data_IF_155073079778
#
_entry.id   IF_155073079778
#
_cell.length_a   1.000
_cell.length_b   1.000
_cell.length_c   1.000
_cell.angle_alpha   90.00
_cell.angle_beta   90.00
_cell.angle_gamma   90.00
#
_symmetry.space_group_name_H-M   'P 1'
#
loop_
_entity.id
_entity.type
_entity.pdbx_description
1 polymer ?
#
# COMPACT_ATOMS: atom_id res chain seq x y z
N UNK A 1 -12.94 -70.48 -6.74
CA UNK A 1 -12.65 -69.63 -5.71
C UNK A 1 -11.87 -69.78 -4.68
N UNK A 2 -10.46 -69.58 -4.69
CA UNK A 2 -9.63 -69.35 -3.42
C UNK A 2 -8.69 -68.62 -3.09
N UNK A 3 -9.40 -67.77 -2.27
CA UNK A 3 -8.42 -66.54 -1.73
C UNK A 3 -7.78 -66.47 -0.65
N UNK A 4 -5.93 -66.94 -1.31
CA UNK A 4 -5.29 -66.67 -0.57
C UNK A 4 -5.10 -65.99 0.84
N UNK A 5 -4.74 -66.28 2.11
CA UNK A 5 -4.51 -65.39 3.11
C UNK A 5 -3.13 -65.16 2.94
N UNK A 6 -3.18 -63.39 2.84
CA UNK A 6 -1.87 -62.59 2.42
C UNK A 6 -1.42 -62.67 3.71
N UNK A 7 -0.23 -63.34 4.46
CA UNK A 7 -0.05 -63.63 5.72
C UNK A 7 1.14 -64.55 6.12
N UNK A 8 1.24 -66.03 5.14
CA UNK A 8 1.71 -67.07 6.09
C UNK A 8 2.90 -67.36 4.88
N UNK A 9 4.18 -66.87 5.29
CA UNK A 9 5.26 -67.28 4.84
C UNK A 9 5.11 -68.95 4.01
N UNK A 10 5.47 -69.03 2.42
CA UNK A 10 5.51 -70.37 2.22
C UNK A 10 6.05 -70.89 2.93
N UNK A 11 6.09 -72.79 2.89
CA UNK A 11 6.14 -73.79 3.64
C UNK A 11 8.21 -74.00 3.42
N UNK A 12 8.91 -73.53 2.38
CA UNK A 12 10.07 -73.46 1.64
C UNK A 12 11.09 -72.06 2.62
N UNK A 13 10.01 -70.98 2.74
CA UNK A 13 10.64 -69.66 3.17
C UNK A 13 10.24 -69.93 5.13
N UNK A 14 9.40 -70.82 5.13
CA UNK A 14 9.97 -71.17 6.94
C UNK A 14 11.09 -72.04 7.25
N UNK A 15 11.22 -73.09 6.01
CA UNK A 15 12.52 -73.90 6.58
C UNK A 15 13.77 -73.34 6.48
N UNK A 16 14.02 -72.44 5.56
CA UNK A 16 15.02 -71.27 5.06
C UNK A 16 15.25 -70.47 6.34
N UNK A 17 14.61 -69.72 7.18
CA UNK A 17 14.48 -69.07 7.79
C UNK A 17 14.75 -69.99 9.70
N UNK A 18 13.91 -70.61 9.40
CA UNK A 18 14.61 -71.94 10.18
C UNK A 18 15.91 -72.51 10.74
N UNK A 19 16.24 -72.84 9.50
CA UNK A 19 17.97 -73.14 9.37
C UNK A 19 18.74 -72.01 9.25
N UNK A 20 18.08 -71.10 9.01
CA UNK A 20 18.99 -69.95 9.67
C UNK A 20 19.18 -69.55 10.88
N UNK A 21 18.01 -69.46 11.68
CA UNK A 21 18.04 -69.21 13.50
C UNK A 21 18.32 -70.64 14.03
N UNK A 22 18.95 -71.53 13.09
CA UNK A 22 19.64 -73.18 13.98
C UNK A 22 20.85 -72.69 13.80
N UNK A 23 21.64 -71.92 12.65
CA UNK A 23 22.61 -72.01 12.30
C UNK A 23 23.23 -70.50 12.70
N UNK A 24 22.31 -69.43 13.14
CA UNK A 24 22.80 -68.25 13.91
C UNK A 24 21.56 -67.82 14.61
N UNK A 25 21.61 -67.98 15.86
CA UNK A 25 21.04 -67.77 16.64
C UNK A 25 20.40 -66.20 16.69
N UNK A 26 19.43 -65.57 16.17
CA UNK A 26 18.89 -64.40 17.22
C UNK A 26 19.58 -63.40 15.64
N UNK A 27 20.27 -63.87 14.32
CA UNK A 27 21.07 -63.17 13.66
C UNK A 27 19.62 -61.74 13.07
N UNK A 28 18.50 -62.30 12.88
CA UNK A 28 17.32 -61.95 11.97
C UNK A 28 17.02 -60.91 12.59
N UNK A 29 16.67 -61.18 14.47
CA UNK A 29 16.54 -59.95 14.87
C UNK A 29 17.41 -59.04 15.20
N UNK A 30 18.37 -59.08 15.05
CA UNK A 30 19.75 -58.20 15.13
C UNK A 30 19.66 -57.60 13.78
N UNK A 31 19.80 -57.98 12.65
CA UNK A 31 20.03 -57.63 11.60
C UNK A 31 18.54 -56.46 11.54
N UNK A 32 17.23 -56.74 12.08
CA UNK A 32 16.43 -56.06 12.13
C UNK A 32 16.21 -54.92 13.26
N UNK A 33 16.82 -55.37 14.17
CA UNK A 33 17.64 -53.90 15.61
C UNK A 33 18.19 -52.80 14.56
N UNK A 34 19.17 -53.71 14.04
CA UNK A 34 20.41 -52.76 13.00
C UNK A 34 19.72 -51.89 12.13
N UNK A 35 18.73 -52.55 11.28
CA UNK A 35 18.18 -51.62 10.49
C UNK A 35 17.15 -50.62 10.95
N UNK A 36 16.39 -50.92 12.00
CA UNK A 36 16.08 -50.33 12.85
C UNK A 36 16.64 -48.26 13.60
N UNK A 37 17.70 -49.52 13.85
CA UNK A 37 18.65 -48.44 14.06
C UNK A 37 19.45 -47.42 13.10
N UNK A 38 19.17 -48.17 12.08
CA UNK A 38 19.69 -46.87 10.76
C UNK A 38 18.72 -46.32 10.19
N UNK A 39 17.48 -46.75 10.24
CA UNK A 39 16.70 -46.06 9.93
C UNK A 39 15.40 -45.18 10.83
N UNK A 40 16.46 -44.75 12.00
CA UNK A 40 15.49 -43.67 13.54
C UNK A 40 16.79 -42.98 13.17
N UNK A 41 18.12 -43.48 12.71
CA UNK A 41 19.30 -41.98 12.32
C UNK A 41 19.16 -41.51 10.92
N UNK A 42 17.83 -41.63 10.24
CA UNK A 42 17.81 -41.18 8.90
C UNK A 42 17.72 -39.68 8.68
N UNK A 43 18.09 -39.11 7.57
CA UNK A 43 18.65 -37.64 7.56
C UNK A 43 17.91 -37.13 7.82
N UNK A 44 16.56 -37.08 7.88
CA UNK A 44 15.06 -36.86 7.14
C UNK A 44 14.66 -35.72 8.58
N UNK A 45 14.97 -36.42 10.08
CA UNK A 45 14.20 -35.83 11.23
C UNK A 45 15.28 -34.92 11.49
N UNK A 46 16.66 -35.23 11.27
CA UNK A 46 18.24 -33.99 11.86
C UNK A 46 17.88 -32.98 10.60
N UNK A 47 17.52 -32.65 9.17
CA UNK A 47 17.49 -31.77 8.93
C UNK A 47 16.24 -30.81 8.80
N UNK A 48 15.66 -31.22 8.99
CA UNK A 48 13.86 -30.88 9.89
C UNK A 48 14.22 -29.81 11.36
N UNK A 49 15.08 -30.54 12.50
CA UNK A 49 15.33 -30.19 13.58
C UNK A 49 16.55 -29.36 13.38
N UNK A 50 17.47 -29.75 12.79
CA UNK A 50 18.76 -28.59 12.69
C UNK A 50 18.59 -27.32 11.53
N UNK A 51 17.40 -27.47 10.91
CA UNK A 51 16.71 -26.31 10.38
C UNK A 51 16.26 -25.67 11.14
N UNK A 52 15.08 -26.06 12.13
CA UNK A 52 14.06 -25.20 13.37
C UNK A 52 15.35 -24.69 14.40
N UNK A 53 16.45 -25.53 14.62
CA UNK A 53 17.47 -24.90 15.94
C UNK A 53 18.33 -23.97 14.77
N UNK A 54 18.39 -24.05 13.59
CA UNK A 54 19.49 -23.09 13.09
C UNK A 54 18.63 -21.75 12.88
N UNK A 55 17.28 -22.11 12.78
CA UNK A 55 16.23 -20.88 12.57
C UNK A 55 16.28 -20.13 13.77
N UNK A 56 16.08 -20.78 14.80
CA UNK A 56 15.63 -19.95 16.49
C UNK A 56 17.49 -19.65 17.07
N UNK A 57 18.48 -20.05 16.70
CA UNK A 57 19.76 -19.31 16.62
C UNK A 57 19.90 -18.31 15.88
N UNK A 58 19.36 -18.15 14.37
CA UNK A 58 19.24 -16.96 13.44
C UNK A 58 18.47 -15.80 14.24
N UNK A 59 17.19 -16.11 14.75
CA UNK A 59 16.40 -15.62 15.42
C UNK A 59 16.74 -14.55 16.50
N UNK A 60 17.19 -15.85 17.59
CA UNK A 60 18.53 -15.15 18.54
C UNK A 60 19.12 -14.06 18.53
N UNK A 61 20.59 -14.52 17.50
CA UNK A 61 20.82 -13.83 16.93
C UNK A 61 20.38 -12.44 16.45
N UNK A 62 19.53 -12.04 15.79
CA UNK A 62 18.60 -11.13 15.07
C UNK A 62 18.07 -10.17 16.10
N UNK A 63 17.68 -11.43 17.52
CA UNK A 63 17.34 -10.35 18.62
C UNK A 63 18.35 -9.46 18.85
N UNK A 64 19.48 -10.53 19.58
CA UNK A 64 20.41 -9.63 19.64
C UNK A 64 21.12 -8.23 19.26
N UNK A 65 20.95 -8.53 17.63
CA UNK A 65 21.14 -7.07 16.91
C UNK A 65 20.70 -6.59 17.55
N UNK A 66 19.16 -7.05 17.65
CA UNK A 66 18.14 -5.41 17.70
C UNK A 66 18.20 -5.07 18.71
N UNK A 67 18.79 -5.44 19.75
CA UNK A 67 18.61 -5.01 21.57
C UNK A 67 19.90 -3.90 21.30
N UNK A 68 21.15 -3.98 20.71
CA UNK A 68 22.40 -3.59 20.75
C UNK A 68 22.01 -2.29 19.83
N UNK A 69 20.91 -2.52 18.74
CA UNK A 69 20.81 -1.10 17.33
C UNK A 69 20.02 -0.57 18.56
N UNK A 70 18.79 -0.90 19.44
CA UNK A 70 18.12 -0.25 20.22
C UNK A 70 18.73 0.66 21.66
N UNK A 71 19.91 -0.04 22.33
CA UNK A 71 20.47 0.58 22.89
C UNK A 71 21.26 1.79 22.40
N UNK A 72 21.38 2.08 21.27
CA UNK A 72 22.01 2.82 20.41
C UNK A 72 21.40 4.22 20.34
N UNK A 73 21.67 5.95 20.80
CA UNK A 73 21.17 7.11 20.62
C UNK A 73 20.25 7.10 19.83
N UNK A 74 18.71 7.05 19.37
CA UNK A 74 17.92 6.98 17.98
C UNK A 74 17.81 6.19 17.67
N UNK A 75 18.16 4.90 17.67
CA UNK A 75 18.16 3.55 17.30
C UNK A 75 16.62 3.22 16.98
N UNK A 76 15.86 3.34 18.39
CA UNK A 76 14.56 3.16 18.01
C UNK A 76 13.75 3.49 17.05
N UNK A 77 14.31 4.92 16.66
CA UNK A 77 13.48 5.80 16.10
C UNK A 77 13.67 5.54 14.80
N UNK A 78 14.46 5.12 14.51
CA UNK A 78 15.66 4.76 13.02
C UNK A 78 14.86 3.34 12.77
N UNK A 79 14.99 2.24 14.00
CA UNK A 79 14.13 1.46 13.08
C UNK A 79 12.91 1.13 12.70
N UNK A 80 12.04 2.24 13.38
CA UNK A 80 10.51 3.14 13.40
C UNK A 80 10.16 3.47 12.07
N UNK A 81 11.54 4.37 11.40
CA UNK A 81 11.69 4.88 10.28
C UNK A 81 11.78 4.12 9.00
N UNK A 82 12.63 3.26 9.15
CA UNK A 82 13.37 1.88 8.77
C UNK A 82 11.64 0.88 8.11
N UNK A 83 10.81 0.57 9.26
CA UNK A 83 9.75 -0.01 9.65
C UNK A 83 8.90 0.62 8.40
N UNK A 84 8.48 1.84 8.40
CA UNK A 84 7.36 3.03 7.81
C UNK A 84 7.92 3.08 6.16
N UNK A 85 9.19 3.16 6.07
CA UNK A 85 9.63 2.92 4.56
C UNK A 85 9.46 1.40 4.07
N UNK A 86 9.81 0.55 4.78
CA UNK A 86 9.20 -0.82 4.13
C UNK A 86 7.43 -0.96 4.22
N UNK A 87 6.85 -0.91 5.28
CA UNK A 87 5.45 -0.61 4.67
C UNK A 87 4.87 0.64 3.98
N UNK A 88 5.50 1.66 3.38
CA UNK A 88 5.03 2.10 2.77
C UNK A 88 5.38 2.09 1.30
N UNK A 89 6.20 0.88 1.14
CA UNK A 89 7.05 0.59 -0.43
C UNK A 89 6.48 -1.02 -0.41
N UNK A 90 5.72 -1.61 0.25
CA UNK A 90 5.01 -2.74 0.33
C UNK A 90 5.08 -3.64 -1.06
N UNK A 91 4.03 -3.11 -1.93
CA UNK A 91 4.18 -3.42 -3.09
C UNK A 91 5.39 -3.06 -4.34
N UNK A 92 6.04 -2.22 -4.19
CA UNK A 92 6.76 -2.17 -4.67
C UNK A 92 8.61 -3.04 -4.57
N UNK A 93 8.45 -3.46 -3.54
CA UNK A 93 9.44 -4.54 -2.47
C UNK A 93 8.87 -5.99 -3.06
N UNK A 94 7.51 -5.82 -3.08
CA UNK A 94 7.37 -7.52 -3.62
C UNK A 94 7.45 -7.45 -4.98
N UNK A 95 6.83 -6.43 -6.10
CA UNK A 95 6.86 -6.67 -7.45
C UNK A 95 8.35 -6.86 -7.70
N UNK A 96 9.54 -6.04 -6.95
CA UNK A 96 10.78 -6.95 -7.12
C UNK A 96 11.35 -7.74 -6.39
N UNK A 97 10.79 -8.25 -5.86
CA UNK A 97 10.87 -9.73 -4.95
C UNK A 97 10.55 -10.96 -5.71
N UNK A 98 9.63 -10.70 -6.72
CA UNK A 98 8.44 -11.43 -6.96
C UNK A 98 9.15 -11.67 -8.44
N UNK A 99 9.66 -10.82 -9.05
CA UNK A 99 10.01 -10.78 -10.46
C UNK A 99 11.58 -11.39 -10.53
N UNK A 100 11.84 -12.19 -9.17
CA UNK A 100 13.20 -12.48 -8.97
C UNK A 100 13.44 -14.43 -8.58
N UNK A 101 12.15 -15.22 -9.18
CA UNK A 101 12.32 -16.62 -9.64
C UNK A 101 13.54 -17.33 -10.16
N UNK A 102 13.91 -16.47 -11.08
CA UNK A 102 14.94 -16.78 -12.01
C UNK A 102 16.53 -16.10 -11.98
N UNK A 103 16.97 -16.41 -10.41
CA UNK A 103 18.10 -16.05 -10.72
C UNK A 103 19.59 -17.17 -10.77
N UNK A 104 20.33 -16.61 -12.29
CA UNK A 104 21.55 -17.28 -11.74
C UNK A 104 22.06 -16.77 -11.03
N UNK A 105 23.03 -18.00 -10.08
CA UNK A 105 23.73 -18.13 -8.73
C UNK A 105 24.95 -16.82 -9.25
N UNK A 106 25.07 -16.03 -10.13
CA UNK A 106 25.90 -14.95 -10.10
C UNK A 106 25.72 -13.77 -10.44
N UNK A 107 24.80 -13.28 -9.85
CA UNK A 107 24.00 -11.90 -9.39
C UNK A 107 24.62 -11.41 -8.00
N UNK A 108 25.89 -10.67 -8.34
CA UNK A 108 26.34 -9.64 -7.14
C UNK A 108 25.17 -8.20 -6.91
N UNK A 109 24.67 -8.84 -5.78
CA UNK A 109 23.44 -7.71 -5.28
C UNK A 109 23.15 -7.19 -4.47
N UNK A 110 24.89 -6.15 -4.85
CA UNK A 110 25.67 -4.86 -4.19
C UNK A 110 24.32 -4.08 -5.05
N UNK A 111 23.46 -3.70 -4.31
CA UNK A 111 22.77 -2.41 -4.74
C UNK A 111 23.67 -1.32 -4.17
N UNK A 112 24.11 -0.90 -5.35
CA UNK A 112 24.92 0.09 -5.01
C UNK A 112 24.29 1.66 -4.69
N UNK A 113 24.39 1.95 -3.50
CA UNK A 113 24.05 3.47 -2.83
C UNK A 113 24.87 4.24 -3.29
N UNK A 114 25.88 4.59 -4.41
CA UNK A 114 26.82 5.61 -4.29
C UNK A 114 25.81 6.66 -5.49
N UNK A 115 25.65 7.93 -5.16
CA UNK A 115 24.63 8.41 -5.72
C UNK A 115 25.47 9.08 -7.33
N UNK A 116 26.53 8.03 -7.57
CA UNK A 116 27.26 8.52 -8.92
C UNK A 116 26.22 8.42 -10.26
N UNK A 117 25.92 9.69 -10.84
CA UNK A 117 25.60 9.46 -12.32
C UNK A 117 26.28 8.55 -12.87
N UNK A 118 25.45 7.81 -13.57
CA UNK A 118 25.83 7.09 -14.66
C UNK A 118 26.92 7.34 -15.65
N UNK A 119 28.01 6.93 -15.83
CA UNK A 119 28.75 7.35 -16.34
C UNK A 119 28.31 7.50 -18.15
N UNK A 120 27.59 8.73 -18.77
CA UNK A 120 27.15 9.22 -19.43
C UNK A 120 25.58 9.51 -19.69
N UNK A 121 25.02 9.54 -18.43
CA UNK A 121 23.74 10.00 -18.44
C UNK A 121 23.58 11.54 -18.34
N UNK A 122 23.31 12.60 -18.73
CA UNK A 122 22.80 13.20 -17.77
C UNK A 122 22.43 13.97 -16.46
N UNK A 123 23.05 13.94 -15.65
CA UNK A 123 22.11 14.13 -14.33
C UNK A 123 21.01 14.51 -14.38
N UNK A 124 20.53 13.95 -13.25
CA UNK A 124 18.75 14.70 -12.92
C UNK A 124 18.97 15.94 -12.78
N UNK A 125 18.66 16.44 -13.52
CA UNK A 125 18.66 18.27 -13.00
C UNK A 125 17.50 18.66 -13.01
N UNK A 126 16.67 18.44 -12.19
CA UNK A 126 15.16 19.49 -11.45
C UNK A 126 14.87 20.39 -12.80
N UNK A 127 15.57 21.65 -12.51
CA UNK A 127 15.53 22.88 -13.58
C UNK A 127 15.48 22.39 -15.12
N UNK A 128 15.61 21.42 -15.05
CA UNK A 128 15.55 21.04 -16.52
C UNK A 128 14.95 20.17 -17.22
N UNK A 129 13.98 19.16 -16.01
CA UNK A 129 13.04 17.88 -16.20
C UNK A 129 11.62 18.54 -16.31
N UNK A 130 11.37 19.75 -15.53
CA UNK A 130 10.32 19.90 -16.15
C UNK A 130 9.57 20.25 -17.45
N UNK A 131 10.36 20.17 -18.36
CA UNK A 131 9.79 20.40 -19.67
C UNK A 131 9.66 18.74 -20.36
N UNK A 132 9.12 17.81 -19.65
CA UNK A 132 8.81 16.53 -19.83
C UNK A 132 7.76 15.75 -18.96
N UNK A 133 6.80 15.59 -19.68
CA UNK A 133 6.00 14.58 -18.89
C UNK A 133 6.24 13.12 -19.64
N UNK A 134 7.02 12.10 -18.46
CA UNK A 134 7.16 10.83 -18.71
C UNK A 134 8.13 10.92 -20.05
N UNK A 135 8.20 10.42 -20.91
CA UNK A 135 8.90 10.46 -22.58
C UNK A 135 8.56 11.19 -23.29
N UNK A 136 7.62 12.19 -23.29
CA UNK A 136 6.85 13.39 -23.94
C UNK A 136 7.72 15.11 -23.10
N UNK A 137 7.94 15.46 -24.14
CA UNK A 137 8.61 16.63 -24.04
C UNK A 137 7.15 17.55 -23.97
N UNK A 138 7.01 18.44 -22.62
CA UNK A 138 6.30 19.05 -22.22
C UNK A 138 6.20 20.56 -22.58
N UNK A 139 5.84 21.18 -23.69
CA UNK A 139 5.89 22.30 -24.03
C UNK A 139 4.79 23.56 -22.96
N UNK A 140 5.17 24.10 -22.44
CA UNK A 140 4.33 25.08 -21.47
C UNK A 140 3.61 26.10 -22.31
N UNK A 141 4.25 26.79 -23.63
CA UNK A 141 3.53 27.36 -24.53
C UNK A 141 2.57 26.81 -25.07
N UNK A 142 2.76 25.63 -25.22
CA UNK A 142 1.52 25.02 -26.21
C UNK A 142 0.04 24.74 -25.24
N UNK A 143 0.20 24.79 -23.58
CA UNK A 143 -0.73 24.81 -22.75
C UNK A 143 -1.89 26.15 -22.76
N UNK A 144 -0.62 27.17 -23.27
CA UNK A 144 -1.64 28.46 -22.78
C UNK A 144 -2.80 28.45 -24.53
N UNK A 145 -2.49 27.82 -25.59
CA UNK A 145 -3.37 27.98 -26.47
C UNK A 145 -3.58 26.54 -26.48
N UNK A 146 -4.16 25.98 -25.77
CA UNK A 146 -5.02 24.58 -25.91
C UNK A 146 -6.22 25.09 -25.68
N UNK A 147 -7.04 24.18 -26.78
CA UNK A 147 -8.36 23.98 -26.66
C UNK A 147 -8.75 22.82 -25.57
N UNK A 148 -9.39 23.20 -24.60
CA UNK A 148 -9.79 22.08 -24.14
C UNK A 148 -10.88 21.93 -24.35
N UNK A 149 -11.25 20.44 -24.68
CA UNK A 149 -12.54 19.52 -24.92
C UNK A 149 -13.42 19.99 -24.08
N UNK A 150 -14.01 21.06 -23.15
CA UNK A 150 -14.69 21.06 -22.02
C UNK A 150 -15.80 19.48 -22.12
N UNK A 151 -16.56 19.44 -22.93
CA UNK A 151 -17.50 18.12 -23.09
C UNK A 151 -17.17 16.81 -22.97
N UNK A 152 -15.92 16.26 -23.55
CA UNK A 152 -15.26 15.16 -23.53
C UNK A 152 -14.40 14.88 -21.88
N UNK A 153 -13.75 16.29 -21.47
CA UNK A 153 -13.02 16.03 -20.36
C UNK A 153 -14.06 16.30 -18.75
N UNK A 154 -14.98 17.00 -18.51
CA UNK A 154 -15.75 17.07 -17.50
C UNK A 154 -15.70 15.58 -17.46
N UNK A 155 -16.69 14.62 -17.88
CA UNK A 155 -17.56 13.44 -17.85
C UNK A 155 -16.15 12.37 -17.60
N UNK A 156 -14.96 12.67 -18.12
CA UNK A 156 -13.83 11.56 -17.66
C UNK A 156 -13.09 11.85 -16.18
N UNK A 157 -13.54 13.25 -15.76
CA UNK A 157 -12.71 13.64 -14.21
C UNK A 157 -14.33 13.43 -13.07
N UNK A 158 -15.99 13.06 -13.82
CA UNK A 158 -16.41 13.07 -12.65
C UNK A 158 -16.47 12.05 -11.42
N UNK A 159 -15.92 10.83 -12.20
CA UNK A 159 -16.11 9.50 -11.29
C UNK A 159 -14.29 9.78 -10.40
N UNK A 160 -13.91 11.16 -10.38
CA UNK A 160 -12.24 10.78 -10.02
C UNK A 160 -13.12 11.54 -8.27
N UNK A 161 -11.96 12.57 -7.33
CA UNK A 161 -12.02 13.00 -6.04
C UNK A 161 -13.04 14.50 -6.65
N UNK A 162 -14.37 14.64 -5.81
CA UNK A 162 -15.17 15.69 -6.15
C UNK A 162 -14.12 17.06 -5.86
N UNK A 163 -13.16 17.41 -5.33
CA UNK A 163 -11.96 17.86 -5.61
C UNK A 163 -11.52 18.14 -6.31
N UNK A 164 -11.03 17.23 -6.92
CA UNK A 164 -10.30 17.34 -8.36
C UNK A 164 -11.03 17.99 -9.40
N UNK A 165 -12.79 17.35 -9.44
CA UNK A 165 -13.72 17.61 -10.54
C UNK A 165 -13.79 19.03 -9.90
N UNK A 166 -13.76 19.33 -9.33
CA UNK A 166 -14.16 21.26 -8.91
C UNK A 166 -12.90 21.53 -9.26
N UNK A 167 -11.98 21.24 -9.07
CA UNK A 167 -10.42 22.29 -9.41
C UNK A 167 -10.60 22.64 -10.92
N UNK A 168 -11.10 21.40 -11.39
CA UNK A 168 -10.91 21.46 -13.25
C UNK A 168 -12.33 22.39 -13.57
N UNK A 169 -13.03 22.54 -13.23
CA UNK A 169 -14.29 22.64 -12.99
C UNK A 169 -14.22 24.42 -13.46
N UNK A 170 -13.66 24.79 -12.56
CA UNK A 170 -13.39 26.35 -12.22
C UNK A 170 -11.97 27.21 -12.91
N UNK A 171 -11.76 25.92 -14.37
CA UNK A 171 -10.70 26.63 -14.78
C UNK A 171 -11.42 26.81 -16.04
N UNK A 172 -12.81 27.13 -16.27
CA UNK A 172 -13.44 27.20 -17.62
C UNK A 172 -13.64 28.57 -17.37
N UNK A 173 -13.54 28.97 -18.91
CA UNK A 173 -13.65 30.43 -19.15
C UNK A 173 -14.78 31.33 -18.77
N UNK A 174 -16.10 30.69 -18.71
CA UNK A 174 -16.98 30.99 -18.17
C UNK A 174 -17.19 31.10 -16.65
N UNK A 175 -16.63 30.34 -15.86
CA UNK A 175 -15.94 30.67 -14.64
C UNK A 175 -15.70 31.67 -14.10
N UNK A 176 -14.73 32.03 -15.08
CA UNK A 176 -13.10 32.89 -14.26
C UNK A 176 -13.79 34.20 -14.27
N UNK A 177 -13.39 35.30 -13.35
CA UNK A 177 -13.86 36.54 -13.01
C UNK A 177 -13.43 37.58 -14.16
N UNK A 178 -14.48 38.47 -14.34
CA UNK A 178 -14.84 39.34 -15.51
C UNK A 178 -15.02 38.28 -16.91
N UNK A 179 -15.57 37.12 -17.16
CA UNK A 179 -16.19 36.55 -18.42
C UNK A 179 -17.20 37.32 -18.41
N UNK A 180 -16.97 37.79 -20.05
CA UNK A 180 -18.50 38.61 -20.81
C UNK A 180 -19.51 37.92 -21.23
N UNK A 181 -20.49 37.00 -20.49
CA UNK A 181 -21.49 36.16 -20.42
C UNK A 181 -22.62 37.23 -20.24
N UNK A 182 -23.66 36.30 -21.82
CA UNK A 182 -25.12 37.20 -21.64
C UNK A 182 -26.08 36.98 -19.98
N UNK A 183 -27.33 37.39 -19.85
CA UNK A 183 -27.80 37.65 -18.78
C UNK A 183 -28.42 35.77 -18.38
N UNK A 184 -28.86 35.31 -19.86
CA UNK A 184 -29.03 34.09 -19.14
C UNK A 184 -27.93 32.89 -19.27
N UNK A 185 -26.75 32.70 -19.86
CA UNK A 185 -25.48 32.08 -19.31
C UNK A 185 -25.64 31.95 -17.91
N UNK A 186 -25.18 33.50 -17.65
CA UNK A 186 -24.95 34.24 -16.12
C UNK A 186 -25.58 33.27 -15.08
N UNK A 187 -27.11 33.38 -15.08
CA UNK A 187 -27.74 32.29 -14.59
C UNK A 187 -27.40 30.89 -14.57
N UNK A 188 -27.38 30.38 -15.62
CA UNK A 188 -26.68 28.56 -15.63
C UNK A 188 -25.45 28.34 -15.05
N UNK A 189 -24.13 29.75 -14.94
CA UNK A 189 -22.99 29.38 -14.74
C UNK A 189 -23.18 29.85 -12.84
N UNK A 190 -24.18 30.57 -12.39
CA UNK A 190 -24.72 30.99 -11.30
C UNK A 190 -25.19 29.16 -10.24
N UNK A 191 -25.92 28.85 -11.20
CA UNK A 191 -26.43 27.42 -10.91
C UNK A 191 -25.46 26.02 -11.15
N UNK A 192 -24.43 26.25 -11.76
CA UNK A 192 -23.34 25.16 -11.62
C UNK A 192 -22.46 25.64 -10.57
N UNK A 193 -21.82 26.83 -10.12
CA UNK A 193 -21.40 27.18 -9.40
C UNK A 193 -21.76 27.17 -7.83
N UNK A 194 -23.07 27.17 -7.68
CA UNK A 194 -23.95 26.86 -6.46
C UNK A 194 -23.74 25.42 -6.46
N UNK A 195 -24.12 24.73 -6.94
CA UNK A 195 -24.18 23.13 -7.14
C UNK A 195 -22.97 22.49 -7.02
N UNK A 196 -21.87 22.51 -7.80
CA UNK A 196 -20.54 22.55 -7.60
C UNK A 196 -19.17 22.69 -7.17
N UNK A 197 -19.16 24.17 -7.01
CA UNK A 197 -18.15 25.14 -6.14
C UNK A 197 -18.50 25.42 -4.81
N UNK A 198 -19.78 25.11 -4.46
CA UNK A 198 -19.92 25.79 -2.96
C UNK A 198 -19.47 24.89 -2.16
N UNK A 199 -18.89 25.19 -0.78
CA UNK A 199 -18.67 24.20 0.04
C UNK A 199 -19.42 23.76 1.17
N UNK A 200 -20.07 22.92 1.43
CA UNK A 200 -21.57 22.42 2.44
C UNK A 200 -21.14 22.46 3.57
N UNK A 201 -19.72 23.39 3.82
CA UNK A 201 -19.42 22.67 5.52
C UNK A 201 -19.79 24.24 6.35
N UNK A 202 -20.70 24.76 5.85
CA UNK A 202 -21.33 25.66 6.88
C UNK A 202 -23.38 25.38 7.09
N UNK A 203 -23.66 24.40 7.43
CA UNK A 203 -25.25 24.24 7.59
C UNK A 203 -25.13 23.64 9.10
N UNK A 204 -24.99 24.78 10.36
CA UNK A 204 -25.23 24.72 11.73
C UNK A 204 -26.30 23.77 11.47
N UNK A 205 -27.18 23.11 13.12
CA UNK A 205 -28.19 22.51 12.70
C UNK A 205 -29.34 23.25 13.00
N UNK A 206 -30.11 23.87 11.75
CA UNK A 206 -31.13 24.41 11.93
C UNK A 206 -32.41 23.37 12.70
N UNK A 207 -32.81 24.05 13.42
CA UNK A 207 -34.04 23.41 14.47
C UNK A 207 -35.16 23.84 13.79
N UNK A 208 -36.03 22.45 14.13
CA UNK A 208 -37.49 22.24 13.59
C UNK A 208 -38.55 23.15 13.55
N UNK A 209 -39.03 23.28 12.51
CA UNK A 209 -40.06 24.18 12.05
C UNK A 209 -41.43 24.17 12.98
N UNK A 210 -41.54 24.94 13.86
CA UNK A 210 -42.32 25.64 14.23
C UNK A 210 -44.04 26.34 13.89
N UNK A 211 -44.85 26.03 13.87
CA UNK A 211 -46.01 26.42 13.43
C UNK A 211 -46.03 27.68 14.04
N UNK A 212 -46.80 29.00 12.96
CA UNK A 212 -47.89 30.00 12.81
C UNK A 212 -48.42 30.79 14.49
N UNK A 213 -48.15 31.93 14.15
CA UNK A 213 -48.83 32.66 14.57
C UNK A 213 -48.74 33.97 13.88
N UNK A 214 -50.07 34.90 13.52
CA UNK A 214 -49.96 35.75 12.70
C UNK A 214 -50.10 37.36 13.74
N UNK A 215 -50.38 38.82 13.14
CA UNK A 215 -49.46 39.79 13.81
C UNK A 215 -50.41 40.83 15.01
N UNK A 216 -49.56 41.01 15.77
CA UNK A 216 -50.17 42.52 15.99
C UNK A 216 -48.94 43.74 16.09
N UNK A 217 -50.52 44.65 15.86
CA UNK A 217 -49.99 46.57 16.06
C UNK A 217 -49.15 46.79 17.09
N UNK A 218 -48.43 48.05 16.40
CA UNK A 218 -48.41 49.54 17.07
C UNK A 218 -48.20 49.52 18.38
N UNK A 219 -47.02 50.24 18.75
CA UNK A 219 -47.07 51.47 19.77
C UNK A 219 -45.95 52.53 19.21
N UNK A 220 -45.89 54.13 18.91
CA UNK A 220 -45.31 54.86 19.15
C UNK A 220 -44.25 54.50 20.54
N UNK A 221 -42.64 55.21 20.37
CA UNK A 221 -42.24 56.07 21.52
C UNK A 221 -41.02 56.22 20.88
N UNK A 222 -40.85 57.62 20.17
CA UNK A 222 -39.63 58.99 20.10
C UNK A 222 -38.98 58.71 21.49
N UNK A 223 -37.65 58.74 21.10
CA UNK A 223 -37.01 59.59 22.04
C UNK A 223 -35.62 60.26 20.91
N UNK A 224 -35.16 61.13 20.28
CA UNK A 224 -34.24 61.98 20.23
C UNK A 224 -32.70 61.93 20.63
N UNK A 225 -31.84 61.54 19.85
CA UNK A 225 -30.18 61.67 20.16
C UNK A 225 -29.64 62.94 20.96
N UNK A 226 -28.61 62.62 21.51
CA UNK A 226 -28.14 64.07 22.10
C UNK A 226 -27.08 64.59 21.33
N UNK A 227 -27.29 65.64 20.73
CA UNK A 227 -26.39 66.54 19.73
C UNK A 227 -25.26 67.72 21.03
N UNK A 228 -24.12 66.95 20.89
CA UNK A 228 -23.18 67.33 21.48
C UNK A 228 -22.57 68.75 19.83
N UNK A 229 -22.80 69.72 20.13
CA UNK A 229 -22.10 70.92 19.37
C UNK A 229 -21.36 71.78 19.96
N UNK A 230 -20.51 72.12 20.11
CA UNK A 230 -19.07 72.92 20.79
C UNK A 230 -19.26 74.61 19.79
N UNK A 231 -19.81 75.58 20.12
CA UNK A 231 -18.91 76.62 19.64
C UNK A 231 -19.72 77.77 20.07
N UNK A 232 -18.79 78.72 21.02
CA UNK A 232 -18.35 80.22 21.56
C UNK A 232 -19.39 80.86 22.56
#
# INVERSE_FOLDING_TARGET
>A
MSIQQKGVPKPSVHKVLQALEDRRPKWINMQLQKARKLCTGSVFEQEAERGVASAELTEQKIGLMLLEVCHKAGGSNYLRQIYHIIQGNEELLMFKLGAATDFPDDLDLRVNFDPKPPIGAPGFNPLLQFDHIGEKKFDQSAVVDWAWDWPKLLPAYEGMSQVTFRSLLANRWDLQEGAELEDEEKAMVEELQKTFLVCSCSVGPQGSPGFDETPAKQTQGETHPPDKSAAQ
#
